data_IF_701699140109
#
_entry.id   IF_701699140109
#
_cell.length_a   1.000
_cell.length_b   1.000
_cell.length_c   1.000
_cell.angle_alpha   90.00
_cell.angle_beta   90.00
_cell.angle_gamma   90.00
#
_symmetry.space_group_name_H-M   'P 1'
#
loop_
_entity.id
_entity.type
_entity.pdbx_description
1 polymer ?
#
# COMPACT_ATOMS: atom_id res chain seq x y z
N UNK A 1 -31.60 4.74 19.80
CA UNK A 1 -32.10 5.54 18.86
C UNK A 1 -31.65 4.35 17.57
N UNK A 2 -33.21 4.76 16.77
CA UNK A 2 -33.15 3.57 15.51
C UNK A 2 -32.43 4.16 14.35
N UNK A 3 -31.85 3.42 13.39
CA UNK A 3 -31.25 4.09 12.37
C UNK A 3 -31.84 4.09 11.35
N UNK A 4 -31.90 5.15 10.62
CA UNK A 4 -33.05 6.25 9.89
C UNK A 4 -32.82 5.50 8.27
N UNK A 5 -33.88 4.92 7.22
CA UNK A 5 -33.48 3.83 6.70
C UNK A 5 -32.74 4.76 5.35
N UNK A 6 -32.93 6.10 5.52
CA UNK A 6 -31.44 7.17 4.66
C UNK A 6 -30.25 6.45 4.86
N UNK A 7 -29.92 6.43 6.46
CA UNK A 7 -28.54 6.15 7.00
C UNK A 7 -28.29 5.55 6.48
N UNK A 8 -28.75 4.07 6.59
CA UNK A 8 -28.63 2.50 6.48
C UNK A 8 -28.29 2.66 4.70
N UNK A 9 -28.72 3.39 4.00
CA UNK A 9 -28.27 3.36 2.59
C UNK A 9 -27.09 3.68 2.36
N UNK A 10 -26.47 5.07 2.94
CA UNK A 10 -25.56 5.72 2.87
C UNK A 10 -23.95 4.86 3.38
N UNK A 11 -24.80 3.92 4.37
CA UNK A 11 -23.62 2.97 5.27
C UNK A 11 -23.28 1.82 4.29
N UNK A 12 -23.88 1.30 3.61
CA UNK A 12 -24.47 0.43 2.21
C UNK A 12 -23.77 0.86 0.76
N UNK A 13 -24.02 1.86 0.24
CA UNK A 13 -23.58 2.60 -0.71
C UNK A 13 -23.49 4.39 -0.57
N UNK A 14 -22.06 4.79 -0.27
CA UNK A 14 -22.07 6.26 -0.41
C UNK A 14 -22.92 7.35 -1.81
N UNK A 15 -23.33 8.11 -0.67
CA UNK A 15 -24.61 8.82 -2.29
C UNK A 15 -25.73 8.45 -1.94
N UNK A 16 -26.15 7.11 -1.75
CA UNK A 16 -27.65 6.90 -2.27
C UNK A 16 -28.50 7.77 -0.76
N UNK A 17 -28.05 8.19 0.40
CA UNK A 17 -28.99 8.52 1.24
C UNK A 17 -29.21 9.92 0.72
N UNK A 18 -28.11 10.45 0.64
CA UNK A 18 -27.83 11.63 -0.09
C UNK A 18 -28.88 12.29 -1.15
N UNK A 19 -28.86 11.21 -2.47
CA UNK A 19 -29.59 11.21 -3.52
C UNK A 19 -31.37 10.66 -3.09
N UNK A 20 -31.71 10.28 -1.85
CA UNK A 20 -33.26 9.92 -1.26
C UNK A 20 -33.14 11.18 -0.70
N UNK A 21 -32.21 12.20 0.05
CA UNK A 21 -32.93 13.24 0.13
C UNK A 21 -32.90 14.48 -0.69
N UNK A 22 -33.16 14.04 -1.94
CA UNK A 22 -33.00 14.91 -3.05
C UNK A 22 -31.52 15.92 -3.61
N UNK A 23 -30.61 15.29 -2.48
CA UNK A 23 -29.04 15.97 -2.64
C UNK A 23 -28.83 15.42 -4.17
N UNK A 24 -28.94 15.57 -5.15
CA UNK A 24 -27.97 14.98 -6.26
C UNK A 24 -26.77 15.27 -6.33
N UNK A 25 -26.07 16.54 -6.50
CA UNK A 25 -25.00 17.34 -6.56
C UNK A 25 -23.83 16.36 -5.58
N UNK A 26 -24.28 16.05 -4.31
CA UNK A 26 -23.34 15.55 -3.04
C UNK A 26 -23.36 13.66 -2.77
N UNK A 27 -25.14 13.28 -3.47
CA UNK A 27 -24.78 11.77 -3.85
C UNK A 27 -24.21 11.20 -4.74
N UNK A 28 -23.94 12.38 -5.73
CA UNK A 28 -23.46 11.48 -7.24
C UNK A 28 -21.81 11.79 -7.08
N UNK A 29 -21.53 12.59 -6.81
CA UNK A 29 -19.72 12.97 -5.86
C UNK A 29 -19.19 11.41 -5.05
N UNK A 30 -19.51 11.42 -3.97
CA UNK A 30 -19.66 10.03 -2.77
C UNK A 30 -19.85 9.04 -4.09
N UNK A 31 -20.72 9.00 -5.01
CA UNK A 31 -21.23 7.54 -5.23
C UNK A 31 -19.80 7.32 -6.33
N UNK A 32 -19.33 8.60 -6.93
CA UNK A 32 -18.25 8.25 -8.20
C UNK A 32 -16.97 8.32 -7.42
N UNK A 33 -16.23 9.18 -5.69
CA UNK A 33 -15.61 8.59 -5.34
C UNK A 33 -15.58 7.39 -4.73
N UNK A 34 -16.68 6.09 -4.50
CA UNK A 34 -16.98 4.85 -4.63
C UNK A 34 -16.41 4.16 -5.49
N UNK A 35 -16.93 4.51 -6.53
CA UNK A 35 -16.41 3.39 -7.91
C UNK A 35 -15.35 3.80 -8.44
N UNK A 36 -14.07 4.87 -7.86
CA UNK A 36 -12.94 5.23 -8.30
C UNK A 36 -12.38 4.18 -7.01
N UNK A 37 -12.55 4.76 -6.30
CA UNK A 37 -11.68 3.80 -5.09
C UNK A 37 -11.92 2.10 -5.20
N UNK A 38 -13.40 1.50 -5.73
CA UNK A 38 -13.41 0.44 -6.34
C UNK A 38 -12.63 0.03 -6.94
N UNK A 39 -12.53 1.00 -8.48
CA UNK A 39 -11.62 0.43 -9.19
C UNK A 39 -9.67 0.33 -8.91
N UNK A 40 -9.44 1.43 -8.60
CA UNK A 40 -8.49 1.25 -7.96
C UNK A 40 -7.81 0.14 -6.95
N UNK A 41 -9.12 -0.73 -5.79
CA UNK A 41 -8.56 -1.59 -5.60
C UNK A 41 -8.31 -2.90 -6.11
N UNK A 42 -9.23 -3.47 -7.25
CA UNK A 42 -10.07 -4.39 -8.05
C UNK A 42 -8.54 -4.24 -8.95
N UNK A 43 -7.96 -3.03 -9.53
CA UNK A 43 -6.98 -2.99 -10.95
C UNK A 43 -5.74 -2.70 -9.90
N UNK A 44 -5.24 -2.46 -9.11
CA UNK A 44 -4.30 -2.28 -7.92
C UNK A 44 -3.53 -3.71 -7.45
N UNK A 45 -4.67 -4.10 -6.77
CA UNK A 45 -4.48 -5.74 -6.66
C UNK A 45 -3.51 -6.74 -7.67
N UNK A 46 -4.48 -6.38 -9.09
CA UNK A 46 -4.36 -7.09 -10.29
C UNK A 46 -2.72 -6.84 -10.46
N UNK A 47 -2.67 -5.86 -10.84
CA UNK A 47 -1.42 -4.84 -11.66
C UNK A 47 -0.43 -5.42 -10.41
N UNK A 48 -0.38 -4.99 -9.06
CA UNK A 48 0.53 -5.98 -8.19
C UNK A 48 0.84 -6.94 -8.25
N UNK A 49 0.39 -7.97 -8.42
CA UNK A 49 -0.08 -9.34 -8.74
C UNK A 49 1.12 -9.72 -10.21
N UNK A 50 0.75 -9.19 -11.44
CA UNK A 50 1.41 -9.38 -12.33
C UNK A 50 2.51 -8.60 -12.41
N UNK A 51 2.94 -7.87 -12.23
CA UNK A 51 4.47 -7.55 -11.48
C UNK A 51 5.47 -8.19 -10.80
N UNK A 52 4.51 -8.80 -9.43
CA UNK A 52 5.07 -9.70 -8.69
C UNK A 52 5.55 -11.35 -10.15
N UNK A 53 4.67 -11.80 -10.76
CA UNK A 53 4.87 -12.31 -11.17
C UNK A 53 5.91 -12.33 -12.70
N UNK A 54 6.15 -11.20 -13.00
CA UNK A 54 7.26 -10.45 -13.63
C UNK A 54 8.25 -10.61 -12.96
N UNK A 55 8.73 -9.57 -12.41
CA UNK A 55 9.54 -9.69 -11.61
C UNK A 55 9.85 -11.21 -11.24
N UNK A 56 9.20 -12.07 -10.79
CA UNK A 56 10.09 -13.45 -10.27
C UNK A 56 10.56 -14.59 -11.68
N UNK A 57 9.53 -14.46 -12.57
CA UNK A 57 10.07 -14.87 -13.67
C UNK A 57 11.52 -14.22 -14.19
N UNK A 58 11.64 -13.03 -14.03
CA UNK A 58 12.93 -12.13 -14.66
C UNK A 58 14.04 -12.56 -13.88
N UNK A 59 13.50 -12.20 -12.33
CA UNK A 59 15.01 -12.60 -11.11
C UNK A 59 15.28 -14.24 -12.04
N UNK A 60 14.60 -15.54 -12.33
CA UNK A 60 14.77 -16.55 -12.94
C UNK A 60 15.54 -16.85 -13.84
N UNK A 61 15.12 -16.05 -14.92
CA UNK A 61 15.74 -15.89 -15.94
C UNK A 61 17.43 -15.38 -15.68
N UNK A 62 17.41 -14.01 -15.31
CA UNK A 62 18.36 -13.12 -14.96
C UNK A 62 19.22 -13.36 -14.12
N UNK A 63 18.78 -14.35 -12.74
CA UNK A 63 20.02 -14.16 -11.46
C UNK A 63 19.35 -15.38 -11.39
N UNK A 64 19.33 -16.86 -11.82
CA UNK A 64 18.33 -18.06 -11.63
C UNK A 64 17.89 -18.32 -10.09
N UNK A 65 17.28 -17.62 -9.56
CA UNK A 65 16.70 -17.47 -8.16
C UNK A 65 15.66 -18.38 -8.49
N UNK A 66 15.72 -19.22 -7.38
CA UNK A 66 14.44 -20.56 -7.50
C UNK A 66 13.75 -19.69 -5.86
N UNK A 67 12.47 -19.58 -6.32
CA UNK A 67 11.71 -19.20 -5.44
C UNK A 67 10.97 -19.57 -4.75
N UNK A 68 10.94 -21.45 -4.29
CA UNK A 68 10.66 -22.12 -3.49
C UNK A 68 10.67 -21.50 -1.87
N UNK A 69 11.42 -20.71 -1.64
CA UNK A 69 11.27 -19.45 -0.17
C UNK A 69 10.77 -17.81 -0.99
N UNK A 70 9.85 -17.70 -0.33
CA UNK A 70 8.98 -16.79 -0.81
C UNK A 70 8.95 -15.91 -0.13
N UNK A 71 10.14 -15.37 0.91
CA UNK A 71 10.47 -14.26 1.92
C UNK A 71 9.94 -13.09 1.24
N UNK A 72 9.35 -11.55 1.26
CA UNK A 72 9.43 -10.78 1.37
C UNK A 72 11.10 -9.85 1.28
N UNK A 73 11.26 -9.97 2.12
CA UNK A 73 12.86 -9.73 2.39
C UNK A 73 13.84 -10.31 1.63
N UNK A 74 13.90 -11.33 1.07
CA UNK A 74 14.87 -12.14 0.08
C UNK A 74 14.42 -11.36 -1.30
N UNK A 75 13.15 -11.15 -1.64
CA UNK A 75 13.26 -10.54 -2.56
C UNK A 75 13.21 -9.09 -2.65
N UNK A 76 13.27 -8.56 -1.53
CA UNK A 76 13.79 -6.85 -1.38
C UNK A 76 15.53 -7.59 -1.65
N UNK A 77 16.42 -8.03 -1.46
CA UNK A 77 17.56 -8.37 -1.05
C UNK A 77 18.65 -8.48 -2.17
N UNK A 78 17.62 -9.35 -3.31
CA UNK A 78 18.04 -9.75 -4.69
C UNK A 78 17.86 -8.93 -5.41
N UNK A 79 17.31 -7.39 -5.32
CA UNK A 79 17.30 -6.36 -6.03
C UNK A 79 18.63 -5.43 -5.90
N UNK A 80 18.73 -5.39 -4.37
CA UNK A 80 20.10 -4.66 -4.02
C UNK A 80 21.61 -5.19 -4.02
N UNK A 81 21.76 -6.32 -4.17
CA UNK A 81 22.97 -7.04 -4.25
C UNK A 81 23.20 -8.16 -5.73
N UNK A 82 24.31 -7.63 -6.30
CA UNK A 82 24.60 -8.22 -7.56
C UNK A 82 24.57 -10.09 -7.36
N UNK A 83 24.99 -10.20 -5.82
CA UNK A 83 25.28 -11.72 -5.84
C UNK A 83 24.68 -12.10 -4.47
N UNK A 84 24.32 -13.21 -3.83
CA UNK A 84 24.16 -13.89 -2.26
C UNK A 84 25.62 -13.46 -1.65
N UNK A 85 27.08 -14.04 -2.46
CA UNK A 85 28.24 -13.71 -1.42
C UNK A 85 28.70 -12.11 -0.87
N UNK A 86 27.77 -11.23 -1.98
CA UNK A 86 27.69 -10.09 -1.96
C UNK A 86 26.74 -9.52 -0.72
N UNK A 87 25.89 -10.15 -0.61
CA UNK A 87 25.08 -9.33 0.75
C UNK A 87 25.62 -9.97 1.81
N UNK A 88 25.55 -11.29 1.57
CA UNK A 88 26.49 -12.16 2.73
C UNK A 88 28.08 -11.56 3.30
N UNK A 89 28.65 -10.89 2.37
CA UNK A 89 29.73 -10.64 2.57
C UNK A 89 29.57 -8.95 3.30
N UNK A 90 28.63 -8.15 3.00
CA UNK A 90 28.22 -6.74 3.45
C UNK A 90 27.18 -6.99 4.52
N UNK A 91 26.69 -7.78 5.35
CA UNK A 91 26.42 -8.19 6.57
C UNK A 91 27.18 -8.47 7.75
N UNK A 92 27.81 -9.73 7.40
CA UNK A 92 28.90 -9.86 7.90
C UNK A 92 29.84 -8.66 8.58
N UNK A 93 30.37 -7.92 7.65
CA UNK A 93 31.30 -6.61 7.80
C UNK A 93 30.24 -5.50 8.68
N UNK A 94 28.89 -5.68 8.83
CA UNK A 94 28.03 -4.62 9.28
C UNK A 94 28.41 -5.06 10.92
N UNK A 95 28.02 -6.83 10.95
CA UNK A 95 27.52 -7.31 12.65
C UNK A 95 29.11 -7.11 13.26
N UNK A 96 30.41 -7.02 12.43
CA UNK A 96 32.01 -6.85 13.05
C UNK A 96 32.00 -5.08 13.68
N UNK A 97 31.32 -4.35 12.67
CA UNK A 97 31.58 -3.22 13.40
C UNK A 97 30.59 -3.11 14.20
N UNK A 98 29.78 -3.46 14.62
CA UNK A 98 28.61 -3.11 15.53
C UNK A 98 29.31 -3.82 16.87
N UNK A 99 29.87 -4.91 16.53
CA UNK A 99 30.46 -5.57 17.87
C UNK A 99 31.65 -4.50 18.48
N UNK A 100 32.18 -4.04 17.93
CA UNK A 100 33.39 -3.31 18.50
C UNK A 100 32.83 -1.57 18.67
N UNK A 101 31.82 -1.20 18.61
CA UNK A 101 30.88 -0.64 18.86
C UNK A 101 30.35 -0.53 20.16
N UNK A 102 30.39 -1.87 20.63
CA UNK A 102 29.41 -2.31 22.01
C UNK A 102 30.37 -3.12 23.11
N UNK A 103 31.09 -1.92 24.05
CA UNK A 103 31.86 -2.68 24.78
C UNK A 103 31.57 -3.78 25.95
N UNK A 104 30.42 -4.33 26.19
CA UNK A 104 29.87 -5.31 26.69
C UNK A 104 29.87 -6.42 25.63
N UNK A 105 29.68 -6.83 24.66
CA UNK A 105 30.15 -8.59 24.29
C UNK A 105 28.71 -8.53 24.05
N UNK A 106 27.69 -7.90 24.60
CA UNK A 106 26.40 -8.41 24.15
C UNK A 106 26.02 -8.22 23.03
N UNK A 107 25.53 -9.83 22.12
CA UNK A 107 24.72 -9.18 21.04
C UNK A 107 23.58 -8.63 21.18
N UNK A 108 23.31 -7.87 21.34
CA UNK A 108 22.10 -7.04 21.21
C UNK A 108 21.59 -6.88 19.83
N UNK A 109 20.55 -7.22 19.11
CA UNK A 109 19.67 -6.86 18.16
C UNK A 109 20.11 -7.50 16.67
N UNK A 110 19.32 -8.82 16.85
CA UNK A 110 18.63 -9.24 15.91
C UNK A 110 18.18 -8.30 14.20
N UNK A 111 19.21 -8.14 13.70
CA UNK A 111 18.94 -7.32 12.57
C UNK A 111 18.12 -8.22 11.86
N UNK A 112 16.76 -7.45 11.33
CA UNK A 112 15.87 -8.78 10.92
C UNK A 112 16.27 -9.08 9.66
N UNK A 113 17.77 -9.00 8.96
CA UNK A 113 18.03 -10.05 8.04
C UNK A 113 19.20 -10.71 8.44
N UNK A 114 19.11 -11.91 8.89
CA UNK A 114 19.76 -13.07 8.45
C UNK A 114 20.74 -13.27 7.35
N UNK A 115 22.19 -13.78 7.34
CA UNK A 115 22.65 -14.33 6.43
C UNK A 115 22.31 -15.42 6.24
N UNK A 116 21.69 -15.10 4.71
CA UNK A 116 21.35 -16.39 3.82
C UNK A 116 22.11 -17.42 4.02
N UNK A 117 21.91 -19.19 3.86
CA UNK A 117 22.65 -20.24 3.91
C UNK A 117 23.28 -20.60 2.24
N UNK A 118 24.54 -20.60 2.35
CA UNK A 118 24.70 -21.01 1.30
C UNK A 118 24.69 -22.57 0.50
N UNK A 119 24.07 -23.16 0.88
CA UNK A 119 23.38 -24.34 0.26
C UNK A 119 22.93 -24.49 -1.05
N UNK A 120 21.95 -23.63 -1.50
CA UNK A 120 21.46 -23.53 -3.07
C UNK A 120 20.60 -23.56 -3.04
N UNK A 121 19.34 -23.18 -1.62
CA UNK A 121 18.42 -22.80 -1.93
C UNK A 121 17.86 -21.32 -1.45
N UNK A 122 18.75 -20.27 -1.56
CA UNK A 122 18.61 -18.98 -1.77
C UNK A 122 19.74 -19.13 -2.53
N UNK A 123 20.45 -19.54 -3.65
CA UNK A 123 21.26 -18.41 -4.52
C UNK A 123 20.89 -17.95 -5.33
N UNK A 124 21.62 -16.42 -5.80
CA UNK A 124 21.51 -15.35 -6.89
C UNK A 124 22.45 -14.98 -7.37
N UNK A 125 22.61 -14.87 -8.84
CA UNK A 125 24.17 -13.83 -9.21
C UNK A 125 23.13 -13.11 -10.75
N UNK A 126 23.04 -11.91 -9.96
CA UNK A 126 22.56 -11.47 -11.77
C UNK A 126 24.09 -11.11 -12.80
N UNK A 127 23.33 -11.26 -13.58
CA UNK A 127 23.94 -11.24 -15.15
C UNK A 127 24.61 -10.34 -15.65
N UNK A 128 23.30 -9.12 -15.21
CA UNK A 128 23.71 -7.06 -15.50
C UNK A 128 23.66 -6.52 -14.14
N UNK A 129 24.17 -5.23 -14.35
CA UNK A 129 23.52 -4.65 -13.12
C UNK A 129 22.13 -3.48 -13.34
N UNK A 130 22.32 -3.51 -14.77
CA UNK A 130 20.74 -3.06 -15.40
C UNK A 130 19.89 -4.49 -15.56
N UNK A 131 19.84 -5.57 -15.23
CA UNK A 131 18.76 -6.40 -15.23
C UNK A 131 18.39 -6.30 -13.58
N UNK A 132 19.29 -6.16 -12.65
CA UNK A 132 19.26 -6.04 -11.23
C UNK A 132 18.23 -4.83 -11.08
N UNK A 133 19.05 -3.84 -12.33
CA UNK A 133 17.63 -2.36 -11.70
C UNK A 133 16.09 -2.76 -12.78
N UNK A 134 16.26 -3.55 -13.52
CA UNK A 134 15.06 -3.79 -14.45
C UNK A 134 13.82 -4.49 -12.42
N UNK A 135 14.87 -5.66 -12.61
CA UNK A 135 14.06 -6.37 -11.25
C UNK A 135 13.48 -5.48 -9.92
N UNK A 136 14.55 -4.39 -9.92
CA UNK A 136 14.37 -3.71 -8.74
C UNK A 136 12.80 -2.47 -9.06
N UNK A 137 12.99 -2.27 -9.84
CA UNK A 137 11.80 -1.60 -10.50
C UNK A 137 10.38 -1.81 -10.77
N UNK A 138 10.18 -3.17 -11.26
CA UNK A 138 9.19 -4.37 -11.28
C UNK A 138 9.00 -4.76 -9.62
N UNK A 139 9.85 -4.85 -8.98
CA UNK A 139 9.10 -5.14 -7.48
C UNK A 139 8.78 -4.26 -7.43
N UNK A 140 9.40 -2.70 -7.08
CA UNK A 140 8.66 -1.29 -6.17
C UNK A 140 7.80 -1.30 -6.88
N UNK A 141 7.20 -1.13 -8.37
CA UNK A 141 6.09 -1.22 -8.96
C UNK A 141 5.17 -2.02 -8.43
N UNK A 142 5.13 -3.42 -8.27
CA UNK A 142 4.31 -4.39 -7.46
C UNK A 142 3.87 -3.67 -6.17
N UNK A 143 4.73 -3.44 -5.17
CA UNK A 143 4.59 -3.21 -3.95
C UNK A 143 4.19 -1.79 -4.05
N UNK A 144 4.42 -0.75 -4.91
CA UNK A 144 3.13 0.67 -4.83
C UNK A 144 1.95 0.35 -5.45
N UNK A 145 1.54 -0.86 -6.11
CA UNK A 145 0.55 -1.26 -6.63
C UNK A 145 -0.40 -1.50 -5.59
N UNK A 146 0.45 -2.60 -4.85
CA UNK A 146 -0.59 -3.25 -3.42
C UNK A 146 -1.06 -2.42 -2.25
N UNK A 147 0.00 -1.06 -1.99
CA UNK A 147 -0.07 0.16 -1.31
C UNK A 147 -1.04 0.70 -1.90
N UNK A 148 -1.17 1.29 -2.60
CA UNK A 148 -2.47 2.10 -3.36
C UNK A 148 -3.81 1.06 -3.25
N UNK A 149 -3.69 -0.04 -3.81
CA UNK A 149 -4.63 -1.05 -3.46
C UNK A 149 -5.12 -0.95 -1.75
N UNK A 150 -4.56 -0.85 -0.64
CA UNK A 150 -4.60 -0.60 0.57
C UNK A 150 -5.23 0.17 0.83
N UNK A 151 -4.88 1.68 0.68
CA UNK A 151 -4.99 2.80 0.91
C UNK A 151 -6.33 3.38 0.01
N UNK A 152 -6.99 2.29 -0.92
CA UNK A 152 -8.30 2.59 -1.71
C UNK A 152 -9.09 1.98 -0.47
N UNK A 153 -8.54 0.89 -0.39
CA UNK A 153 -9.64 -0.01 1.11
C UNK A 153 -9.81 0.90 1.95
N UNK A 154 -9.18 1.83 2.53
CA UNK A 154 -8.73 2.59 3.43
C UNK A 154 -9.86 3.98 3.01
N UNK A 155 -10.21 3.87 1.90
CA UNK A 155 -10.43 5.15 1.65
C UNK A 155 -12.14 4.60 1.30
N UNK A 156 -12.30 3.64 0.80
CA UNK A 156 -13.66 3.49 1.23
C UNK A 156 -14.26 3.09 2.56
N UNK A 157 -13.88 2.68 3.46
CA UNK A 157 -14.52 3.42 4.83
C UNK A 157 -14.80 4.35 5.41
N UNK A 158 -13.49 5.12 5.13
CA UNK A 158 -13.67 7.15 5.36
C UNK A 158 -15.18 7.34 4.24
N UNK A 159 -15.63 7.16 3.15
CA UNK A 159 -15.77 7.84 2.13
C UNK A 159 -17.31 7.19 2.62
N UNK A 160 -17.39 5.87 3.55
CA UNK A 160 -19.19 5.48 3.90
C UNK A 160 -19.06 6.23 5.23
N UNK A 161 -18.31 6.93 6.28
CA UNK A 161 -18.19 7.70 7.10
C UNK A 161 -18.20 8.75 7.09
N UNK A 162 -18.07 9.41 5.78
CA UNK A 162 -18.65 10.93 5.16
C UNK A 162 -19.83 10.68 4.60
N UNK A 163 -20.16 9.68 4.31
CA UNK A 163 -21.90 9.78 3.57
C UNK A 163 -22.85 9.80 4.73
N UNK A 164 -22.32 9.02 5.64
CA UNK A 164 -23.32 8.91 7.06
C UNK A 164 -23.74 10.31 7.27
N UNK A 165 -22.46 10.48 7.84
CA UNK A 165 -22.55 12.43 8.58
C UNK A 165 -23.45 13.20 7.34
N UNK A 166 -22.93 13.31 6.15
CA UNK A 166 -23.28 14.06 5.28
C UNK A 166 -24.88 13.55 5.59
N UNK A 167 -25.62 13.13 5.39
CA UNK A 167 -26.71 12.61 5.79
C UNK A 167 -27.37 12.87 6.88
N UNK A 168 -27.05 12.69 8.24
CA UNK A 168 -27.18 12.87 9.30
C UNK A 168 -27.43 14.75 9.54
N UNK A 169 -26.53 15.48 9.15
CA UNK A 169 -26.51 16.88 8.70
C UNK A 169 -27.81 17.28 8.04
N UNK A 170 -27.75 16.38 6.80
CA UNK A 170 -29.33 17.22 6.22
C UNK A 170 -30.24 16.47 6.76
N UNK A 171 -30.55 15.39 7.22
CA UNK A 171 -31.85 15.39 7.97
C UNK A 171 -32.33 16.15 9.03
N UNK A 172 -31.27 16.94 10.02
CA UNK A 172 -31.28 17.78 10.68
C UNK A 172 -31.26 18.89 10.50
N UNK A 173 -30.63 19.66 9.53
CA UNK A 173 -30.82 21.03 8.56
C UNK A 173 -31.83 21.68 7.72
N UNK A 174 -32.44 20.71 7.33
CA UNK A 174 -33.25 20.96 5.96
C UNK A 174 -33.08 21.55 5.17
N UNK A 175 -31.24 21.73 4.86
CA UNK A 175 -30.69 22.71 4.18
C UNK A 175 -29.96 22.40 2.95
N UNK A 176 -29.72 22.64 2.07
CA UNK A 176 -28.33 22.22 0.98
C UNK A 176 -26.84 22.69 0.94
N UNK A 177 -26.70 23.32 1.97
CA UNK A 177 -25.51 23.79 2.16
C UNK A 177 -24.56 22.67 2.24
N UNK A 178 -23.69 23.06 1.71
CA UNK A 178 -22.14 21.85 1.37
C UNK A 178 -21.63 21.96 2.05
N UNK A 179 -21.14 20.37 3.18
CA UNK A 179 -20.06 20.40 3.49
C UNK A 179 -19.10 20.05 2.81
N UNK A 180 -17.79 20.85 2.95
CA UNK A 180 -16.85 21.15 2.01
C UNK A 180 -15.89 19.79 2.12
N UNK A 181 -15.87 19.11 1.13
CA UNK A 181 -14.60 18.32 1.59
C UNK A 181 -13.14 18.20 1.05
N UNK A 182 -11.82 18.41 1.38
CA UNK A 182 -10.91 19.26 0.13
C UNK A 182 -9.91 17.84 0.87
N UNK A 183 -9.47 17.14 -0.15
CA UNK A 183 -8.39 16.51 0.38
C UNK A 183 -6.94 17.22 -0.57
N UNK A 184 -5.90 17.38 0.40
CA UNK A 184 -4.99 18.38 -0.01
C UNK A 184 -3.60 17.05 0.27
N UNK A 185 -3.47 17.32 -0.77
CA UNK A 185 -2.04 16.49 -1.39
C UNK A 185 -0.58 17.08 -1.09
N UNK A 186 0.01 17.27 -0.09
CA UNK A 186 1.78 17.58 -0.26
C UNK A 186 2.35 16.49 -0.22
N UNK A 187 2.68 16.41 -2.00
CA UNK A 187 3.35 14.92 -1.94
C UNK A 187 2.74 13.34 -1.57
N UNK A 188 3.29 12.13 -1.82
CA UNK A 188 2.34 11.39 -1.93
C UNK A 188 2.76 10.43 -0.63
N UNK A 189 3.39 11.30 0.60
CA UNK A 189 3.36 11.00 1.46
C UNK A 189 2.87 11.64 2.75
N UNK A 190 1.83 12.42 2.33
CA UNK A 190 1.43 13.29 2.94
C UNK A 190 -0.12 14.11 2.47
N UNK A 191 -1.11 12.95 2.58
CA UNK A 191 -2.44 13.33 2.48
C UNK A 191 -3.14 13.48 3.55
N UNK A 192 -3.70 14.53 3.58
CA UNK A 192 -4.29 15.66 4.99
C UNK A 192 -6.38 15.34 3.88
N UNK A 193 -7.04 15.42 4.39
CA UNK A 193 -8.37 15.17 4.74
C UNK A 193 -9.06 16.48 5.59
N UNK A 194 -9.19 17.29 4.86
CA UNK A 194 -10.06 18.76 5.34
C UNK A 194 -11.43 18.38 5.27
N UNK A 195 -12.15 18.58 6.44
CA UNK A 195 -13.74 18.21 6.33
C UNK A 195 -13.90 19.81 6.89
N UNK A 196 -14.85 20.66 6.30
CA UNK A 196 -15.31 22.34 6.95
C UNK A 196 -17.12 21.72 6.96
N UNK A 197 -17.53 21.92 7.83
CA UNK A 197 -18.44 22.22 8.35
C UNK A 197 -18.94 23.54 8.61
N UNK A 198 -20.18 24.55 8.03
CA UNK A 198 -20.95 25.32 7.71
C UNK A 198 -21.85 25.37 9.28
N UNK A 199 -21.77 26.25 10.39
CA UNK A 199 -22.16 26.13 11.20
C UNK A 199 -23.82 27.47 11.46
#
# INVERSE_FOLDING_TARGET
MAFSGTRTKSLLFPGWGELSLNNKSRGQKLLAADIILWLTVLNGKNLSKNYESDYRAFASEHAGVDWNHTDYLFAVDIGYYDALSDYNSAKARQRSLEMELTPNGDLIREYGHSIYPENGDFDWRWDTASNRQSYKDMRVFSANWDKYANFALAGLIVNRVISVIDVMYLERTGKSTPIQSQIITKGIDNIQLKLSFPF
#
